data_IF_790841188351
#
_entry.id   IF_790841188351
#
_cell.length_a   1.000
_cell.length_b   1.000
_cell.length_c   1.000
_cell.angle_alpha   90.00
_cell.angle_beta   90.00
_cell.angle_gamma   90.00
#
_symmetry.space_group_name_H-M   'P 1'
#
loop_
_entity.id
_entity.type
_entity.pdbx_description
1 polymer ?
#
# COMPACT_ATOMS: atom_id res chain seq x y z
N UNK A 1 -10.13 21.30 -7.26
CA UNK A 1 -10.45 20.51 -6.21
C UNK A 1 -10.98 19.20 -7.93
N UNK A 2 -9.56 17.96 -7.91
CA UNK A 2 -9.75 16.82 -8.36
C UNK A 2 -9.55 15.35 -7.51
N UNK A 3 -10.82 14.44 -8.12
CA UNK A 3 -10.58 13.18 -7.17
C UNK A 3 -9.84 12.12 -8.59
N UNK A 4 -9.31 11.09 -7.01
CA UNK A 4 -8.85 9.92 -7.86
C UNK A 4 -9.31 8.70 -7.65
N UNK A 5 -10.03 7.89 -8.28
CA UNK A 5 -10.63 6.55 -8.22
C UNK A 5 -9.45 5.52 -8.20
N UNK A 6 -9.14 4.54 -7.50
CA UNK A 6 -8.27 3.73 -7.91
C UNK A 6 -8.84 2.12 -7.76
N UNK A 7 -9.01 1.96 -8.31
CA UNK A 7 -9.70 0.17 -8.29
C UNK A 7 -8.74 -0.94 -8.78
N UNK A 8 -8.15 -1.74 -7.45
CA UNK A 8 -7.62 -2.74 -7.71
C UNK A 8 -8.18 -4.25 -8.52
N UNK A 9 -7.64 -4.63 -9.89
CA UNK A 9 -8.02 -5.40 -10.93
C UNK A 9 -7.66 -6.51 -10.53
N UNK A 10 -6.56 -6.67 -10.38
CA UNK A 10 -5.87 -7.98 -10.40
C UNK A 10 -4.54 -8.15 -9.62
N UNK A 11 -4.63 -8.99 -8.91
CA UNK A 11 -3.20 -8.62 -7.69
C UNK A 11 -2.64 -10.55 -7.37
N UNK A 12 -1.68 -10.39 -7.70
CA UNK A 12 -1.27 -12.26 -7.91
C UNK A 12 0.22 -12.37 -6.83
N UNK A 13 0.41 -13.06 -6.15
CA UNK A 13 0.77 -13.22 -5.65
C UNK A 13 2.07 -14.54 -5.51
N UNK A 14 3.39 -15.11 -4.68
CA UNK A 14 3.94 -16.30 -5.02
C UNK A 14 3.15 -16.84 -5.29
N UNK A 15 3.47 -18.21 -6.12
CA UNK A 15 2.80 -19.26 -5.66
C UNK A 15 2.81 -20.46 -4.44
N UNK A 16 3.80 -20.25 -3.37
CA UNK A 16 4.86 -20.64 -2.57
C UNK A 16 4.83 -19.71 -1.63
N UNK A 17 3.50 -18.85 -1.44
CA UNK A 17 3.27 -17.63 -0.15
C UNK A 17 3.30 -18.94 1.36
N UNK A 18 3.68 -18.44 2.14
CA UNK A 18 3.72 -19.38 3.39
C UNK A 18 2.36 -18.83 4.12
N UNK A 19 1.64 -19.68 4.92
CA UNK A 19 0.53 -19.32 5.36
C UNK A 19 0.74 -18.11 6.84
N UNK A 20 1.80 -18.06 7.00
CA UNK A 20 1.90 -17.15 7.88
C UNK A 20 1.72 -15.71 7.56
N UNK A 21 2.33 -15.90 6.03
CA UNK A 21 2.19 -14.14 4.80
C UNK A 21 0.88 -13.88 4.04
N UNK A 22 -0.15 -14.52 4.84
CA UNK A 22 -1.09 -14.96 4.36
C UNK A 22 -2.32 -13.81 4.41
N UNK A 23 -2.00 -12.75 5.46
CA UNK A 23 -2.94 -12.01 5.87
C UNK A 23 -2.11 -10.69 5.24
N UNK A 24 -3.19 -10.12 4.09
CA UNK A 24 -2.40 -9.15 3.69
C UNK A 24 -3.18 -7.74 3.47
N UNK A 25 -3.06 -6.66 3.31
CA UNK A 25 -3.34 -5.71 2.71
C UNK A 25 -2.69 -4.56 2.36
N UNK A 26 -3.32 -4.38 0.87
CA UNK A 26 -2.49 -3.07 -0.12
C UNK A 26 -2.69 -2.08 0.37
N UNK A 27 -1.26 -1.08 0.57
CA UNK A 27 -1.21 0.46 0.18
C UNK A 27 -0.79 1.05 -0.64
N UNK A 28 -1.50 2.19 -1.09
CA UNK A 28 -1.70 2.98 -2.29
C UNK A 28 -1.09 4.39 -1.43
N UNK A 29 0.08 5.04 -2.26
CA UNK A 29 0.98 6.25 -2.39
C UNK A 29 0.83 6.89 -3.66
N UNK A 30 0.06 7.89 -3.92
CA UNK A 30 0.16 8.76 -5.09
C UNK A 30 0.68 9.84 -4.68
N UNK A 31 1.86 10.10 -5.60
CA UNK A 31 2.92 11.93 -5.31
C UNK A 31 2.76 12.51 -6.36
N UNK A 32 2.21 13.60 -6.63
CA UNK A 32 1.79 14.64 -7.52
C UNK A 32 2.42 16.07 -7.11
N UNK A 33 1.82 17.09 -8.08
CA UNK A 33 1.96 18.51 -8.04
C UNK A 33 0.93 19.33 -7.53
N UNK A 34 1.07 20.17 -6.68
CA UNK A 34 -0.59 20.92 -6.28
C UNK A 34 -0.11 22.36 -6.98
N UNK A 35 -1.13 23.43 -7.56
CA UNK A 35 -1.38 24.42 -7.66
C UNK A 35 0.19 25.38 -7.85
N UNK A 36 0.61 25.34 -6.40
CA UNK A 36 2.11 26.02 -5.97
C UNK A 36 3.05 25.75 -6.55
N UNK A 37 2.87 24.31 -7.32
CA UNK A 37 3.97 23.45 -7.97
C UNK A 37 5.01 21.99 -6.66
N UNK A 38 4.06 22.26 -5.36
CA UNK A 38 4.73 21.46 -4.34
C UNK A 38 4.79 20.49 -4.30
N UNK A 39 5.17 19.88 -4.14
CA UNK A 39 4.79 17.91 -3.95
C UNK A 39 4.42 17.50 -3.05
N UNK A 40 3.33 16.83 -3.19
CA UNK A 40 2.60 16.72 -2.81
C UNK A 40 1.97 15.17 -2.49
N UNK A 41 1.90 13.93 -1.40
CA UNK A 41 1.14 13.18 -1.39
C UNK A 41 -0.32 12.61 -0.55
N UNK A 42 -0.53 11.61 -1.53
CA UNK A 42 -2.17 11.30 -1.17
C UNK A 42 -1.75 9.62 -0.79
N UNK A 43 -2.03 9.16 0.44
CA UNK A 43 -1.88 7.82 0.99
C UNK A 43 -3.66 7.22 1.61
N UNK A 44 -3.55 5.83 1.23
CA UNK A 44 -4.93 5.10 2.08
C UNK A 44 -4.50 3.43 1.67
N UNK A 45 -4.72 2.59 2.49
CA UNK A 45 -4.97 1.37 2.72
C UNK A 45 -6.36 1.31 1.86
N UNK A 46 -6.37 -0.10 1.43
CA UNK A 46 -7.46 -0.65 0.70
C UNK A 46 -8.21 -1.46 1.73
N UNK A 47 -9.70 -1.31 1.46
CA UNK A 47 -10.37 -1.60 2.81
C UNK A 47 -10.44 -2.78 2.80
N UNK A 48 -10.22 -3.24 4.49
CA UNK A 48 -10.13 -4.34 5.07
C UNK A 48 -11.54 -5.27 4.64
N UNK A 49 -11.73 -6.67 5.17
CA UNK A 49 -12.80 -7.00 4.55
C UNK A 49 -13.48 -7.82 6.28
N UNK A 50 -14.80 -6.90 6.47
CA UNK A 50 -15.91 -7.76 7.41
C UNK A 50 -15.46 -6.53 8.52
N UNK A 51 -15.01 -7.51 9.45
CA UNK A 51 -14.60 -7.53 11.47
C UNK A 51 -13.27 -6.78 10.90
N UNK A 52 -12.63 -7.75 10.29
CA UNK A 52 -11.40 -7.75 10.08
C UNK A 52 -10.72 -6.45 8.99
N UNK A 53 -9.66 -5.85 9.51
CA UNK A 53 -9.12 -4.88 8.53
C UNK A 53 -8.16 -5.19 7.84
N UNK A 54 -8.27 -6.38 7.14
CA UNK A 54 -6.95 -6.95 5.81
C UNK A 54 -8.00 -8.08 5.20
N UNK A 55 -7.49 -8.58 4.17
CA UNK A 55 -7.45 -9.80 3.29
C UNK A 55 -6.75 -10.99 3.78
N UNK A 56 -7.53 -12.40 3.86
CA UNK A 56 -6.95 -13.17 4.60
C UNK A 56 -6.98 -14.08 3.02
N UNK A 57 -5.81 -14.76 3.17
CA UNK A 57 -5.47 -15.95 1.96
C UNK A 57 -5.00 -17.24 1.95
N UNK A 58 -5.04 -17.36 3.65
CA UNK A 58 -4.45 -18.48 3.96
C UNK A 58 -5.28 -20.02 3.68
N UNK A 59 -4.78 -21.19 3.10
CA UNK A 59 -5.64 -21.99 2.21
C UNK A 59 -6.70 -22.74 3.73
N UNK A 60 -6.20 -22.95 4.72
CA UNK A 60 -6.87 -23.57 5.93
C UNK A 60 -8.27 -22.29 6.21
N UNK A 61 -8.27 -21.13 5.99
CA UNK A 61 -8.72 -20.30 6.20
C UNK A 61 -9.86 -19.99 5.09
N UNK A 62 -10.25 -21.18 3.87
CA UNK A 62 -10.81 -20.69 2.84
C UNK A 62 -12.52 -20.56 3.29
N UNK A 63 -13.15 -21.29 4.41
CA UNK A 63 -14.70 -21.14 5.05
C UNK A 63 -14.63 -19.88 5.89
N UNK A 64 -13.68 -18.98 6.62
CA UNK A 64 -13.52 -17.49 6.98
C UNK A 64 -14.22 -16.73 6.09
N UNK A 65 -14.99 -15.36 6.68
CA UNK A 65 -15.42 -14.42 6.27
C UNK A 65 -13.59 -13.33 5.82
N UNK A 66 -13.77 -12.67 4.86
CA UNK A 66 -12.46 -12.20 3.94
C UNK A 66 -11.42 -12.94 3.63
N UNK A 67 -11.99 -14.15 3.40
CA UNK A 67 -10.82 -14.96 2.27
C UNK A 67 -10.90 -14.85 0.70
N UNK A 68 -9.65 -14.43 -0.05
CA UNK A 68 -10.23 -13.74 -0.72
C UNK A 68 -9.03 -14.75 -1.86
N UNK A 69 -8.65 -15.99 -1.54
CA UNK A 69 -7.19 -16.57 -2.70
C UNK A 69 -8.52 -17.45 -3.54
N UNK A 70 -7.87 -17.37 -4.89
CA UNK A 70 -8.59 -18.03 -5.90
C UNK A 70 -7.76 -19.90 -5.60
N UNK A 71 -8.98 -20.53 -5.84
CA UNK A 71 -9.04 -22.16 -5.74
C UNK A 71 -7.56 -22.64 -6.48
N UNK A 72 -7.28 -22.42 -7.59
CA UNK A 72 -6.54 -23.16 -8.07
C UNK A 72 -5.52 -22.00 -8.76
N UNK A 73 -5.18 -20.80 -8.28
CA UNK A 73 -4.28 -19.84 -9.10
C UNK A 73 -3.66 -18.95 -8.08
N UNK A 74 -2.32 -18.70 -7.62
CA UNK A 74 -1.96 -17.54 -6.92
C UNK A 74 -2.40 -16.14 -6.65
N UNK A 75 -3.13 -15.95 -6.56
CA UNK A 75 -3.91 -14.70 -6.87
C UNK A 75 -4.87 -14.50 -6.33
N UNK A 76 -5.16 -13.25 -5.75
CA UNK A 76 -6.76 -12.93 -5.56
C UNK A 76 -7.98 -12.92 -6.06
N UNK A 77 -9.10 -13.61 -6.35
CA UNK A 77 -10.10 -13.97 -6.65
C UNK A 77 -11.02 -12.49 -6.54
N UNK A 78 -11.08 -12.19 -7.62
CA UNK A 78 -11.29 -10.09 -7.63
C UNK A 78 -12.84 -10.58 -7.86
N UNK A 79 -13.40 -11.74 -8.25
CA UNK A 79 -14.88 -12.17 -8.53
C UNK A 79 -15.83 -12.48 -6.96
N UNK A 80 -14.82 -12.23 -5.94
CA UNK A 80 -15.55 -12.64 -4.74
C UNK A 80 -15.34 -11.61 -3.97
N UNK A 81 -14.97 -10.20 -4.59
CA UNK A 81 -14.52 -9.07 -3.76
C UNK A 81 -15.51 -7.61 -4.79
N UNK A 82 -16.59 -7.61 -3.67
CA UNK A 82 -17.38 -5.86 -4.05
C UNK A 82 -16.68 -4.80 -4.73
N UNK A 83 -16.49 -4.14 -5.45
CA UNK A 83 -15.72 -3.30 -6.13
C UNK A 83 -15.07 -2.43 -4.90
N UNK A 84 -16.06 -1.83 -3.81
CA UNK A 84 -16.32 -1.07 -2.93
C UNK A 84 -15.07 -1.79 -1.71
N UNK A 85 -14.57 -2.39 -1.62
CA UNK A 85 -13.91 -3.51 -0.96
C UNK A 85 -11.98 -3.85 -1.83
N UNK A 86 -11.99 -2.86 -2.83
CA UNK A 86 -10.89 -2.81 -3.99
C UNK A 86 -11.03 -1.59 -4.48
N UNK A 87 -11.23 -0.70 -3.74
CA UNK A 87 -11.31 0.65 -4.17
C UNK A 87 -10.99 1.71 -3.19
N UNK A 88 -10.02 2.61 -4.07
CA UNK A 88 -9.51 3.70 -3.00
C UNK A 88 -10.07 5.43 -3.75
N UNK A 89 -10.66 6.13 -3.00
CA UNK A 89 -11.26 7.34 -3.34
C UNK A 89 -9.92 8.75 -2.95
N UNK A 90 -9.59 8.78 -3.60
CA UNK A 90 -8.50 10.52 -3.14
C UNK A 90 -9.45 11.69 -3.34
N UNK A 91 -10.07 12.17 -2.27
CA UNK A 91 -11.10 13.70 -2.31
C UNK A 91 -10.24 14.63 -2.54
N UNK A 92 -10.71 15.85 -2.84
CA UNK A 92 -10.65 17.20 -2.93
C UNK A 92 -8.73 17.21 -2.75
N UNK A 93 -8.15 16.87 -3.84
CA UNK A 93 -6.98 16.93 -4.06
C UNK A 93 -6.92 18.27 -4.99
N UNK A 94 -5.40 18.80 -4.44
CA UNK A 94 -5.17 20.09 -5.74
C UNK A 94 -4.25 19.50 -6.46
N UNK A 95 -4.46 19.04 -7.77
CA UNK A 95 -3.52 18.39 -8.38
C UNK A 95 -3.19 19.34 -9.61
N UNK A 96 -2.11 19.92 -9.83
CA UNK A 96 -1.32 20.25 -11.25
C UNK A 96 -1.09 19.19 -12.29
N UNK A 97 -0.09 18.85 -11.15
CA UNK A 97 0.19 17.61 -12.22
C UNK A 97 0.95 16.01 -11.02
N UNK A 98 -0.19 14.85 -11.78
CA UNK A 98 0.63 13.24 -10.96
C UNK A 98 2.08 12.86 -12.00
N UNK A 99 3.06 12.58 -10.60
CA UNK A 99 4.17 12.36 -10.91
C UNK A 99 4.44 10.80 -11.15
N UNK A 100 3.64 10.13 -10.03
CA UNK A 100 4.17 8.42 -9.32
C UNK A 100 2.77 7.95 -8.70
N UNK A 101 2.71 6.26 -8.99
CA UNK A 101 1.47 5.62 -8.43
C UNK A 101 2.63 4.75 -7.64
N UNK A 102 3.12 4.52 -6.26
CA UNK A 102 3.75 3.58 -5.57
C UNK A 102 2.41 3.03 -4.81
N UNK A 103 2.92 1.42 -4.83
CA UNK A 103 1.78 0.58 -3.92
C UNK A 103 2.92 -0.42 -3.43
N UNK A 104 2.46 -0.82 -2.52
CA UNK A 104 2.88 -1.48 -1.03
C UNK A 104 2.17 -2.68 -0.62
N UNK A 105 2.11 -3.86 -0.58
CA UNK A 105 1.63 -5.15 0.12
C UNK A 105 2.29 -5.16 1.29
N UNK A 106 1.63 -5.13 2.38
CA UNK A 106 2.16 -5.47 3.24
C UNK A 106 1.38 -6.71 4.08
N UNK A 107 1.78 -7.52 4.88
CA UNK A 107 1.59 -9.02 5.45
C UNK A 107 1.45 -8.28 7.28
N UNK A 108 0.36 -8.85 7.80
CA UNK A 108 -0.29 -8.56 9.25
C UNK A 108 -0.24 -9.53 9.81
N UNK A 109 0.66 -9.36 10.58
CA UNK A 109 1.09 -10.77 12.23
C UNK A 109 0.59 -10.39 13.00
N UNK A 110 -0.99 -10.79 13.25
CA UNK A 110 -1.57 -10.86 14.25
C UNK A 110 -1.23 -11.82 15.72
N UNK A 111 0.27 -12.27 15.50
CA UNK A 111 0.35 -13.13 16.51
C UNK A 111 1.41 -12.78 17.09
N UNK A 112 1.78 -11.21 17.26
CA UNK A 112 3.01 -10.36 17.81
C UNK A 112 1.83 -9.07 18.15
N UNK A 113 2.12 -9.07 19.71
CA UNK A 113 1.58 -7.71 20.66
C UNK A 113 2.08 -6.47 19.95
N UNK A 114 1.21 -5.21 19.72
CA UNK A 114 1.79 -4.37 19.82
C UNK A 114 3.35 -3.82 19.70
N UNK A 115 2.75 -4.53 21.39
CA UNK A 115 4.48 -3.61 22.17
C UNK A 115 5.68 -4.49 22.02
N UNK A 116 5.56 -6.26 21.88
CA UNK A 116 7.17 -6.17 21.65
C UNK A 116 7.31 -6.75 20.05
N UNK A 117 6.19 -6.29 18.93
CA UNK A 117 7.05 -5.80 17.79
C UNK A 117 7.74 -4.56 17.51
N UNK A 118 7.37 -3.86 18.50
CA UNK A 118 8.00 -2.23 18.66
C UNK A 118 9.37 -2.19 18.85
N UNK A 119 9.33 -3.17 20.23
CA UNK A 119 11.11 -3.60 20.96
C UNK A 119 11.92 -4.15 19.69
N UNK A 120 11.22 -5.00 19.76
CA UNK A 120 11.96 -6.07 18.45
C UNK A 120 12.16 -5.53 17.01
N UNK A 121 12.66 -4.70 16.91
CA UNK A 121 13.76 -3.90 15.83
C UNK A 121 13.38 -4.37 14.20
N UNK A 122 11.62 -4.72 14.02
CA UNK A 122 11.07 -4.94 12.62
C UNK A 122 10.96 -3.52 11.72
N UNK A 123 11.39 -2.30 12.22
CA UNK A 123 11.38 -1.09 11.29
C UNK A 123 13.42 -1.15 11.34
N UNK A 124 13.73 -1.88 10.72
CA UNK A 124 15.10 -1.43 10.46
C UNK A 124 15.54 -0.03 9.77
N UNK A 125 15.42 0.76 10.42
CA UNK A 125 16.05 1.93 10.00
C UNK A 125 17.19 1.81 9.13
N UNK A 126 17.33 2.40 7.69
CA UNK A 126 18.24 2.74 6.80
C UNK A 126 18.97 3.86 7.44
N UNK A 127 20.66 3.75 7.79
CA UNK A 127 20.95 5.06 8.65
C UNK A 127 21.00 5.74 7.24
N UNK A 128 20.18 7.21 7.42
CA UNK A 128 20.16 8.47 6.31
C UNK A 128 21.21 9.01 7.08
N UNK A 129 22.75 8.67 6.29
CA UNK A 129 23.81 8.91 5.97
C UNK A 129 23.93 9.00 4.46
N UNK A 130 24.40 10.38 3.99
CA UNK A 130 24.86 10.92 2.88
C UNK A 130 24.15 10.71 1.19
N UNK A 131 23.13 11.73 1.17
CA UNK A 131 23.63 12.34 -0.43
C UNK A 131 22.36 12.85 -0.82
N UNK A 132 23.06 14.49 -1.46
CA UNK A 132 21.49 15.10 -1.96
C UNK A 132 21.46 14.85 -3.13
N UNK A 133 21.40 13.87 -3.57
CA UNK A 133 20.58 13.80 -4.86
C UNK A 133 20.27 11.82 -4.75
N UNK A 134 18.33 11.73 -5.04
CA UNK A 134 17.62 11.49 -4.64
C UNK A 134 17.53 11.06 -6.56
N UNK A 135 18.08 10.06 -6.99
CA UNK A 135 17.78 9.07 -8.05
C UNK A 135 16.08 9.24 -8.26
N UNK A 136 15.41 9.87 -9.46
CA UNK A 136 14.36 9.24 -9.59
C UNK A 136 13.13 7.91 -9.49
N UNK A 137 14.14 7.16 -9.31
CA UNK A 137 14.10 5.59 -9.67
C UNK A 137 13.95 5.00 -8.14
N UNK A 138 14.30 5.18 -7.12
CA UNK A 138 14.57 4.73 -5.76
C UNK A 138 12.76 4.49 -5.51
N UNK A 139 12.42 3.55 -4.57
CA UNK A 139 11.21 3.32 -4.02
C UNK A 139 11.31 3.83 -2.89
N UNK A 140 10.39 5.02 -2.52
CA UNK A 140 9.83 5.86 -1.45
C UNK A 140 9.61 5.17 -0.44
N UNK A 141 10.83 4.17 0.45
CA UNK A 141 10.34 3.74 1.37
C UNK A 141 9.96 4.83 2.83
N UNK A 142 9.19 4.28 3.98
CA UNK A 142 8.32 5.19 4.96
C UNK A 142 9.27 6.05 5.27
N UNK A 143 10.32 5.61 5.37
CA UNK A 143 11.18 7.20 6.26
C UNK A 143 11.95 7.76 5.02
N UNK A 144 12.21 7.89 4.04
CA UNK A 144 11.94 9.06 3.18
C UNK A 144 11.62 10.31 3.06
N UNK A 145 9.95 9.63 3.15
CA UNK A 145 8.88 10.67 3.48
C UNK A 145 8.45 11.73 4.26
N UNK A 146 9.07 10.97 5.49
CA UNK A 146 9.21 11.73 6.83
C UNK A 146 10.00 13.06 6.28
N UNK A 147 11.05 12.62 5.72
CA UNK A 147 11.50 14.07 5.99
C UNK A 147 11.49 15.06 4.86
N UNK A 148 10.48 14.78 3.65
CA UNK A 148 9.97 15.59 2.78
C UNK A 148 8.75 15.58 3.31
N UNK A 149 7.75 15.78 4.00
CA UNK A 149 6.45 15.78 4.36
C UNK A 149 6.72 16.99 5.65
N UNK A 150 7.27 16.61 6.50
CA UNK A 150 7.73 17.95 7.60
C UNK A 150 8.24 18.71 6.91
N UNK A 151 9.02 18.83 6.21
CA UNK A 151 9.34 20.31 5.38
C UNK A 151 7.98 21.10 3.98
N UNK A 152 7.27 20.20 3.77
CA UNK A 152 5.93 20.61 2.99
C UNK A 152 5.25 20.90 3.68
N UNK A 153 4.49 20.23 4.94
CA UNK A 153 3.44 20.53 5.30
C UNK A 153 3.04 20.91 7.03
N UNK A 154 4.26 20.93 7.57
CA UNK A 154 4.21 21.62 8.87
C UNK A 154 3.23 21.02 10.01
N UNK A 155 2.99 19.65 9.53
CA UNK A 155 2.40 18.79 10.51
C UNK A 155 3.33 17.82 10.89
N UNK A 156 3.32 17.02 12.40
CA UNK A 156 4.43 16.29 12.53
C UNK A 156 4.11 15.01 11.75
N UNK A 157 4.82 14.22 11.24
CA UNK A 157 4.36 13.18 10.75
C UNK A 157 4.53 12.14 11.63
N UNK A 158 4.30 11.66 12.94
CA UNK A 158 4.05 11.12 13.96
C UNK A 158 2.78 10.39 14.13
N UNK A 159 1.77 11.56 13.43
CA UNK A 159 0.41 11.25 13.84
C UNK A 159 -0.33 10.89 12.65
N UNK A 160 -0.05 10.99 11.60
CA UNK A 160 -0.21 10.59 10.39
C UNK A 160 0.47 9.14 9.67
N UNK A 161 1.61 8.67 9.99
CA UNK A 161 2.39 8.10 10.40
C UNK A 161 1.45 6.70 11.31
N UNK A 162 0.76 7.30 12.06
CA UNK A 162 0.81 6.30 13.32
C UNK A 162 -0.95 6.40 12.78
N UNK A 163 -1.72 6.88 12.47
CA UNK A 163 -2.84 6.81 11.64
C UNK A 163 -2.87 5.55 10.73
N UNK A 164 -1.92 6.44 9.61
CA UNK A 164 -1.74 5.35 8.60
C UNK A 164 -1.00 3.71 8.51
N UNK A 165 -0.08 3.59 9.64
CA UNK A 165 -0.04 2.30 10.36
C UNK A 165 -0.94 1.82 11.14
N UNK A 166 -1.71 2.25 12.06
CA UNK A 166 -2.97 1.55 12.77
C UNK A 166 -3.77 1.42 11.21
N UNK A 167 -4.25 2.24 10.42
CA UNK A 167 -5.21 1.52 9.33
C UNK A 167 -4.53 0.40 8.67
N UNK A 168 -3.15 0.35 8.27
CA UNK A 168 -2.72 -0.38 7.39
C UNK A 168 -2.24 -1.61 8.08
N UNK A 169 -2.17 -1.62 9.32
CA UNK A 169 -2.31 -2.83 10.68
C UNK A 169 -3.61 -3.06 10.68
N UNK A 170 -4.84 -2.97 10.49
CA UNK A 170 -5.79 -2.63 10.88
C UNK A 170 -6.28 -2.87 12.57
N UNK A 171 -7.44 -3.37 12.66
CA UNK A 171 -8.38 -2.75 14.59
C UNK A 171 -7.02 -4.06 15.08
N UNK A 172 -6.94 -5.30 14.39
CA UNK A 172 -6.05 -6.45 15.26
C UNK A 172 -4.49 -5.67 15.94
N UNK A 173 -4.46 -6.05 16.98
CA UNK A 173 -2.74 -5.64 17.66
C UNK A 173 -1.83 -6.78 16.91
N UNK A 174 -1.29 -6.63 15.59
CA UNK A 174 -0.69 -7.17 15.05
C UNK A 174 1.14 -5.73 14.55
N UNK A 175 1.73 -6.98 13.90
CA UNK A 175 3.00 -6.48 13.41
C UNK A 175 2.58 -5.80 11.91
N UNK A 176 2.35 -4.84 11.18
CA UNK A 176 2.84 -4.96 9.67
C UNK A 176 3.90 -5.28 8.87
N UNK A 177 4.41 -6.44 8.25
CA UNK A 177 5.76 -6.67 7.29
C UNK A 177 5.36 -5.56 6.03
N UNK A 178 6.11 -5.31 5.41
CA UNK A 178 6.50 -4.99 3.70
C UNK A 178 6.49 -6.58 3.37
N UNK A 179 6.21 -7.08 2.55
CA UNK A 179 5.93 -8.18 1.16
C UNK A 179 7.23 -7.83 -0.02
N UNK A 180 6.16 -6.55 -0.57
CA UNK A 180 6.74 -5.99 -1.90
C UNK A 180 6.19 -4.62 -1.93
N UNK A 181 6.98 -3.55 -3.00
CA UNK A 181 6.89 -2.25 -2.87
C UNK A 181 7.16 -2.27 -4.39
N UNK A 182 6.63 -1.60 -5.17
CA UNK A 182 6.84 -1.28 -6.61
C UNK A 182 5.80 0.54 -6.55
N UNK A 183 6.93 0.82 -7.74
CA UNK A 183 6.12 2.44 -8.43
C UNK A 183 6.31 2.36 -9.72
N UNK A 184 5.27 3.21 -9.82
CA UNK A 184 5.10 3.09 -11.79
C UNK A 184 5.48 5.05 -11.86
N UNK A 185 5.30 5.22 -12.96
CA UNK A 185 5.11 6.68 -13.40
C UNK A 185 3.36 7.27 -13.81
N UNK A 186 2.81 8.17 -13.54
CA UNK A 186 2.03 8.36 -14.18
C UNK A 186 1.71 9.40 -15.19
N UNK A 187 0.72 8.82 -16.27
CA UNK A 187 0.68 9.73 -17.29
C UNK A 187 -0.28 10.84 -17.00
N UNK A 188 -0.61 11.45 -18.07
CA UNK A 188 -1.98 12.83 -18.02
C UNK A 188 -2.95 12.28 -18.29
N UNK A 189 -2.83 11.14 -18.73
CA UNK A 189 -4.54 9.98 -19.25
C UNK A 189 -5.37 10.36 -17.73
N UNK A 190 -6.55 10.54 -17.88
CA UNK A 190 -7.41 10.90 -16.83
C UNK A 190 -8.27 9.24 -16.40
N UNK A 191 -7.79 8.34 -17.24
CA UNK A 191 -8.48 6.81 -17.27
C UNK A 191 -6.92 6.19 -17.62
N UNK A 192 -6.70 4.97 -16.39
CA UNK A 192 -4.99 4.35 -16.99
C UNK A 192 -4.99 2.99 -16.01
N UNK A 193 -4.61 2.25 -17.18
CA UNK A 193 -4.33 0.92 -16.53
C UNK A 193 -3.08 0.77 -16.12
N UNK A 194 -2.72 0.21 -14.53
CA UNK A 194 -1.10 0.47 -14.44
C UNK A 194 -1.06 -1.16 -14.12
N UNK A 195 0.43 -2.10 -14.52
CA UNK A 195 0.54 -2.72 -14.03
C UNK A 195 1.95 -2.99 -13.61
N UNK A 196 2.19 -3.51 -12.27
CA UNK A 196 3.29 -3.19 -11.70
C UNK A 196 3.54 -4.75 -11.66
N UNK A 197 5.04 -5.50 -11.87
CA UNK A 197 5.60 -6.58 -10.73
C UNK A 197 7.02 -6.31 -11.03
N UNK A 198 7.00 -7.07 -9.96
CA UNK A 198 8.48 -7.18 -9.58
C UNK A 198 8.72 -8.40 -8.04
N UNK A 199 9.80 -8.72 -7.92
CA UNK A 199 10.53 -9.16 -6.60
C UNK A 199 9.97 -9.05 -5.24
N UNK A 200 9.43 -9.73 -4.75
CA UNK A 200 8.98 -9.34 -3.04
C UNK A 200 10.12 -10.16 -2.33
N UNK A 201 9.63 -10.02 -0.98
CA UNK A 201 10.24 -11.23 0.17
C UNK A 201 10.04 -12.29 -0.15
N UNK A 202 8.79 -13.04 -0.90
CA UNK A 202 8.73 -14.11 -1.07
C UNK A 202 8.49 -14.82 -2.56
N UNK A 203 8.88 -14.13 -3.10
CA UNK A 203 9.03 -14.31 -4.64
C UNK A 203 8.17 -13.05 -5.68
N UNK A 204 7.83 -13.54 -6.60
CA UNK A 204 7.34 -12.35 -7.57
C UNK A 204 5.54 -12.23 -7.44
N UNK A 205 5.81 -10.92 -6.95
CA UNK A 205 3.91 -10.48 -7.42
C UNK A 205 3.47 -8.96 -8.52
N UNK A 206 2.51 -9.43 -8.82
CA UNK A 206 2.04 -8.57 -10.11
C UNK A 206 0.44 -8.47 -9.10
N UNK A 207 0.62 -6.69 -9.88
CA UNK A 207 -0.78 -5.99 -9.64
C UNK A 207 -1.07 -5.32 -10.82
N UNK A 208 -2.44 -5.40 -11.14
CA UNK A 208 -2.77 -4.55 -11.94
C UNK A 208 -4.17 -3.53 -11.06
N UNK A 209 -3.92 -2.30 -11.49
CA UNK A 209 -4.80 -0.92 -10.96
C UNK A 209 -5.41 -0.18 -12.37
N UNK A 210 -6.79 0.01 -12.06
CA UNK A 210 -7.13 0.69 -13.24
C UNK A 210 -7.38 2.21 -11.95
N UNK A 211 -7.35 3.45 -12.61
CA UNK A 211 -6.50 4.80 -12.00
C UNK A 211 -8.03 5.34 -12.95
N UNK A 212 -8.82 6.40 -12.28
CA UNK A 212 -9.51 7.63 -12.68
C UNK A 212 -9.88 8.62 -12.02
N UNK A 213 -9.05 9.82 -13.31
CA UNK A 213 -8.84 11.35 -12.17
C UNK A 213 -10.21 11.84 -13.00
N UNK A 214 -10.77 12.93 -11.85
CA UNK A 214 -11.82 13.65 -12.31
C UNK A 214 -11.75 14.79 -11.91
#
# INVERSE_FOLDING_TARGET
MSTIDIVLTDLTFPAKLGDEHCKFRPLISIRYRDSDNKIMFAREAMPGLGKRDYWECEKGNKDKPGYVRHNTEPKVDMGKLATSRREIIFDDLDIKKLESLELEIFDIDIKTGFLDGLRDNVLKVLPVAVAPFIPVTLPLTLTLIKGAVEKGTGKKVSDLEKGLISKAMGREDGVARSLWTNSTTLTSDPQQTLTMSGSGLKGDYSVTLRMEVT
#
